data_IF_996746265620
#
_entry.id   IF_996746265620
#
_cell.length_a   1.000
_cell.length_b   1.000
_cell.length_c   1.000
_cell.angle_alpha   90.00
_cell.angle_beta   90.00
_cell.angle_gamma   90.00
#
_symmetry.space_group_name_H-M   'P 1'
#
loop_
_entity.id
_entity.type
_entity.pdbx_description
1 polymer ?
#
# COMPACT_ATOMS: atom_id res chain seq x y z
N UNK A 1 16.22 3.90 -48.00
CA UNK A 1 15.94 3.19 -46.54
C UNK A 1 17.21 3.47 -45.74
N UNK A 2 17.23 4.29 -44.71
CA UNK A 2 17.92 5.29 -43.62
C UNK A 2 18.26 3.60 -43.11
N UNK A 3 19.49 3.21 -43.19
CA UNK A 3 19.92 1.60 -42.68
C UNK A 3 20.06 1.59 -41.56
N UNK A 4 21.24 3.53 -41.00
CA UNK A 4 22.25 4.07 -39.89
C UNK A 4 21.42 4.51 -39.06
N UNK A 5 20.01 5.08 -39.09
CA UNK A 5 19.22 6.03 -38.40
C UNK A 5 19.10 5.31 -37.15
N UNK A 6 19.75 5.52 -36.03
CA UNK A 6 19.35 5.36 -34.62
C UNK A 6 18.49 6.02 -33.61
N UNK A 7 18.60 7.86 -34.20
CA UNK A 7 17.38 8.23 -33.51
C UNK A 7 16.73 9.24 -34.34
N UNK A 8 15.62 9.50 -34.03
CA UNK A 8 14.55 10.46 -34.46
C UNK A 8 13.90 11.10 -33.60
N UNK A 9 13.81 12.47 -33.97
CA UNK A 9 13.15 14.20 -33.35
C UNK A 9 13.01 14.46 -34.04
N UNK A 10 11.32 14.06 -33.99
CA UNK A 10 10.28 15.11 -34.82
C UNK A 10 9.63 15.96 -33.56
N UNK A 11 9.83 17.46 -34.19
CA UNK A 11 9.30 18.13 -32.86
C UNK A 11 8.71 19.43 -33.86
N UNK A 12 7.66 20.25 -33.24
CA UNK A 12 6.89 21.14 -33.74
C UNK A 12 5.95 21.38 -35.09
N UNK A 13 6.08 20.04 -35.62
CA UNK A 13 5.13 19.64 -36.79
C UNK A 13 3.52 19.68 -36.96
N UNK A 14 2.88 20.57 -37.34
CA UNK A 14 1.42 21.22 -37.10
C UNK A 14 0.93 20.21 -37.97
N UNK A 15 1.13 19.76 -39.16
CA UNK A 15 0.16 19.25 -39.98
C UNK A 15 0.99 17.60 -40.48
N UNK A 16 1.48 17.16 -39.66
CA UNK A 16 1.48 15.60 -39.89
C UNK A 16 0.59 14.64 -39.12
N UNK A 17 -0.34 13.88 -40.14
CA UNK A 17 -0.94 13.06 -39.47
C UNK A 17 -0.72 12.26 -39.26
N UNK A 18 -0.20 11.57 -39.93
CA UNK A 18 1.15 9.70 -39.70
C UNK A 18 2.04 9.79 -39.95
N UNK A 19 2.98 9.12 -39.29
CA UNK A 19 4.59 8.45 -39.51
C UNK A 19 4.91 7.49 -39.41
N UNK A 20 4.95 7.25 -40.31
CA UNK A 20 6.44 5.24 -40.53
C UNK A 20 7.64 5.60 -39.86
N UNK A 21 7.85 5.04 -39.17
CA UNK A 21 9.34 5.28 -38.62
C UNK A 21 9.79 4.11 -38.52
N UNK A 22 11.35 3.24 -38.95
CA UNK A 22 12.19 2.74 -38.98
C UNK A 22 12.27 1.73 -37.59
N UNK A 23 13.14 0.95 -37.08
CA UNK A 23 13.72 0.53 -36.06
C UNK A 23 14.47 1.63 -35.12
N UNK A 24 14.48 2.12 -34.05
CA UNK A 24 15.37 2.90 -33.96
C UNK A 24 15.80 2.62 -32.61
N UNK A 25 16.72 3.05 -32.10
CA UNK A 25 17.37 2.94 -30.75
C UNK A 25 16.34 4.19 -30.13
N UNK A 26 16.26 5.72 -30.28
CA UNK A 26 15.58 6.67 -29.81
C UNK A 26 14.82 7.57 -30.55
N UNK A 27 13.45 7.41 -30.51
CA UNK A 27 12.34 7.91 -30.44
C UNK A 27 11.55 8.98 -29.86
N UNK A 28 11.56 10.43 -30.36
CA UNK A 28 11.26 11.66 -29.59
C UNK A 28 9.97 12.14 -30.73
N UNK A 29 8.80 12.30 -30.54
CA UNK A 29 7.71 13.00 -30.71
C UNK A 29 7.21 14.39 -29.67
N UNK A 30 7.19 15.55 -30.32
CA UNK A 30 7.32 16.45 -28.97
C UNK A 30 6.36 17.98 -29.97
N UNK A 31 5.28 18.38 -29.79
CA UNK A 31 4.60 19.50 -30.04
C UNK A 31 3.86 19.12 -31.39
N UNK A 32 3.34 17.71 -31.69
CA UNK A 32 2.75 17.00 -32.95
C UNK A 32 1.13 17.27 -32.96
N UNK A 33 0.31 17.84 -32.72
CA UNK A 33 -0.87 17.96 -32.26
C UNK A 33 -1.95 17.45 -33.28
N UNK A 34 -1.56 17.22 -34.86
CA UNK A 34 -2.50 16.52 -35.36
C UNK A 34 -2.16 15.29 -35.93
N UNK A 35 -1.16 14.81 -35.02
CA UNK A 35 -0.27 13.32 -35.15
C UNK A 35 -1.70 12.70 -34.93
N UNK A 36 -1.48 11.81 -35.49
CA UNK A 36 -3.41 10.67 -35.34
C UNK A 36 -2.33 9.61 -35.07
N UNK A 37 -1.70 8.75 -36.18
CA UNK A 37 -1.06 7.39 -36.22
C UNK A 37 0.78 7.93 -36.58
N UNK A 38 1.24 6.75 -35.48
CA UNK A 38 2.66 6.29 -35.18
C UNK A 38 2.67 4.71 -35.97
N UNK A 39 3.19 4.81 -36.72
CA UNK A 39 3.09 3.00 -37.04
C UNK A 39 5.02 2.72 -37.01
N UNK A 40 5.32 1.56 -37.14
CA UNK A 40 6.56 1.13 -37.31
C UNK A 40 7.14 0.08 -38.39
N UNK A 41 7.99 0.35 -39.21
CA UNK A 41 8.13 -0.40 -40.42
C UNK A 41 8.41 -1.93 -40.17
N UNK A 42 8.72 -2.20 -38.89
CA UNK A 42 9.12 -3.47 -38.05
C UNK A 42 9.14 -3.15 -36.47
N UNK A 43 7.78 -3.78 -35.69
CA UNK A 43 7.52 -3.61 -34.79
C UNK A 43 8.49 -4.34 -33.99
N UNK A 44 8.45 -5.50 -33.91
CA UNK A 44 9.37 -6.62 -33.20
C UNK A 44 11.07 -6.14 -33.23
N UNK A 45 11.54 -5.68 -34.09
CA UNK A 45 12.88 -4.96 -34.44
C UNK A 45 13.18 -3.19 -33.26
N UNK A 46 11.84 -2.65 -33.27
CA UNK A 46 11.94 -1.46 -32.75
C UNK A 46 11.77 -2.22 -31.10
N UNK A 47 10.62 -2.78 -30.61
CA UNK A 47 10.27 -3.27 -29.22
C UNK A 47 11.78 -4.06 -28.81
N UNK A 48 12.64 -4.46 -29.42
CA UNK A 48 14.18 -5.26 -29.38
C UNK A 48 15.18 -3.83 -29.16
N UNK A 49 15.18 -2.91 -29.90
CA UNK A 49 16.15 -1.66 -30.29
C UNK A 49 15.67 -0.44 -29.09
N UNK A 50 14.32 -0.22 -28.72
CA UNK A 50 13.87 1.32 -28.65
C UNK A 50 14.55 0.94 -27.09
N UNK A 51 15.49 2.19 -27.02
CA UNK A 51 16.07 2.35 -25.44
C UNK A 51 15.23 3.49 -24.85
N UNK A 52 14.85 4.87 -25.70
CA UNK A 52 14.03 5.58 -25.34
C UNK A 52 13.03 6.46 -26.33
N UNK A 53 12.02 6.23 -25.41
CA UNK A 53 10.59 6.36 -26.25
C UNK A 53 10.28 7.91 -25.10
N UNK A 54 10.09 9.25 -26.14
CA UNK A 54 9.09 10.34 -25.60
C UNK A 54 8.23 10.75 -26.80
N UNK A 55 7.07 11.22 -25.73
CA UNK A 55 6.06 11.73 -26.64
C UNK A 55 5.27 12.65 -25.75
N UNK A 56 5.31 13.73 -25.50
CA UNK A 56 5.23 15.00 -25.77
C UNK A 56 4.10 16.29 -26.34
N UNK A 57 2.76 16.43 -25.85
CA UNK A 57 1.74 17.18 -26.22
C UNK A 57 1.70 16.64 -27.56
N UNK A 58 0.96 15.46 -28.22
CA UNK A 58 0.72 14.86 -29.45
C UNK A 58 -1.05 14.78 -29.26
N UNK A 59 -1.74 15.28 -29.15
CA UNK A 59 -3.02 15.65 -28.38
C UNK A 59 -3.86 14.62 -29.33
N UNK A 60 -3.92 14.54 -30.56
CA UNK A 60 -4.55 13.57 -31.20
C UNK A 60 -3.99 12.26 -32.07
N UNK A 61 -2.73 12.19 -31.06
CA UNK A 61 -2.62 10.75 -31.20
C UNK A 61 -3.16 9.04 -30.67
N UNK A 62 -3.87 8.61 -31.31
CA UNK A 62 -4.70 8.01 -31.54
C UNK A 62 -4.28 6.68 -31.20
N UNK A 63 -3.22 6.01 -32.50
CA UNK A 63 -2.68 4.97 -32.77
C UNK A 63 -0.84 5.20 -32.80
N UNK A 64 -0.17 3.94 -31.84
CA UNK A 64 0.77 3.62 -31.66
C UNK A 64 1.39 2.13 -32.15
N UNK A 65 1.74 1.66 -32.60
CA UNK A 65 2.30 -0.27 -32.90
C UNK A 65 2.73 -0.47 -31.50
N UNK A 66 3.41 0.34 -31.05
CA UNK A 66 4.23 -0.02 -29.55
C UNK A 66 3.31 -0.69 -28.59
N UNK A 67 1.80 0.35 -28.44
CA UNK A 67 1.38 0.33 -27.11
C UNK A 67 -0.25 -0.70 -27.74
N UNK A 68 -0.35 -1.03 -29.04
CA UNK A 68 -1.04 -2.08 -29.32
C UNK A 68 -0.70 -3.77 -28.66
N UNK A 69 -2.10 -4.49 -28.60
CA UNK A 69 -1.82 -5.69 -28.16
C UNK A 69 -1.24 -6.29 -29.82
N UNK A 70 -0.26 -7.26 -29.23
CA UNK A 70 0.04 -8.20 -30.40
C UNK A 70 -1.02 -9.18 -30.53
N UNK A 71 -1.40 -9.28 -31.54
CA UNK A 71 -2.40 -10.66 -31.45
C UNK A 71 -1.09 -11.44 -32.11
N UNK A 72 -1.10 -12.83 -31.18
CA UNK A 72 -0.54 -13.60 -31.52
C UNK A 72 0.89 -13.88 -32.11
N UNK A 73 1.88 -13.88 -31.72
CA UNK A 73 3.12 -14.95 -31.11
C UNK A 73 3.76 -15.37 -30.20
N UNK A 74 3.41 -16.72 -29.98
CA UNK A 74 3.97 -17.26 -28.80
C UNK A 74 5.66 -17.22 -29.02
N UNK A 75 6.14 -16.35 -28.41
CA UNK A 75 7.73 -15.66 -28.51
C UNK A 75 7.77 -15.42 -27.18
N UNK A 76 8.32 -16.01 -26.17
CA UNK A 76 8.68 -16.03 -24.87
C UNK A 76 9.58 -14.57 -24.20
N UNK A 77 9.34 -13.39 -24.95
CA UNK A 77 9.81 -12.01 -24.58
C UNK A 77 9.00 -12.12 -23.03
N UNK A 78 10.19 -12.30 -22.03
CA UNK A 78 9.60 -11.99 -20.53
C UNK A 78 9.06 -10.59 -20.23
N UNK A 79 9.44 -9.62 -21.15
CA UNK A 79 8.66 -7.94 -21.05
C UNK A 79 8.80 -7.62 -22.73
N UNK A 80 7.72 -6.88 -22.61
CA UNK A 80 7.11 -6.07 -23.90
C UNK A 80 8.03 -5.12 -24.81
N UNK A 81 9.03 -4.59 -24.16
CA UNK A 81 10.30 -4.02 -24.41
C UNK A 81 11.38 -4.12 -23.87
N UNK A 82 12.40 -5.16 -23.97
CA UNK A 82 13.44 -5.39 -22.86
C UNK A 82 14.95 -4.29 -23.07
N UNK A 83 14.44 -3.40 -23.89
CA UNK A 83 15.84 -2.44 -23.94
C UNK A 83 15.62 -1.53 -23.67
N UNK A 84 13.91 -0.64 -23.16
CA UNK A 84 13.66 0.51 -22.78
C UNK A 84 13.88 0.66 -21.59
N UNK A 85 14.91 1.66 -21.57
CA UNK A 85 15.33 2.73 -20.11
C UNK A 85 14.26 3.98 -19.79
N UNK A 86 14.36 4.61 -20.84
CA UNK A 86 13.13 6.04 -20.90
C UNK A 86 11.95 5.89 -21.28
N UNK A 87 10.84 6.10 -20.90
CA UNK A 87 9.94 5.78 -21.03
C UNK A 87 8.97 6.94 -20.73
N UNK A 88 8.60 8.03 -21.73
CA UNK A 88 8.03 9.53 -21.55
C UNK A 88 6.76 9.61 -22.32
N UNK A 89 5.29 9.71 -21.65
CA UNK A 89 4.18 10.01 -22.39
C UNK A 89 3.41 11.42 -21.68
N UNK A 90 3.35 12.40 -22.58
CA UNK A 90 2.99 13.46 -21.81
C UNK A 90 2.07 13.81 -22.76
N UNK A 91 0.48 14.38 -22.06
CA UNK A 91 -0.22 15.16 -23.09
C UNK A 91 -0.86 14.45 -24.08
N UNK A 92 -1.24 13.09 -24.13
CA UNK A 92 -1.77 12.08 -25.19
C UNK A 92 -3.06 11.61 -24.85
N UNK A 93 -4.02 12.05 -24.48
CA UNK A 93 -5.22 12.50 -24.03
C UNK A 93 -5.49 10.82 -24.89
N UNK A 94 -5.51 11.21 -26.31
CA UNK A 94 -6.48 9.91 -27.13
C UNK A 94 -5.22 8.87 -27.58
N UNK A 95 -4.23 8.49 -26.60
CA UNK A 95 -3.45 7.43 -27.01
C UNK A 95 -4.05 6.24 -25.92
N UNK A 96 -4.18 5.63 -26.86
CA UNK A 96 -4.17 4.18 -25.86
C UNK A 96 -3.26 3.03 -25.84
N UNK A 97 -3.52 2.81 -24.41
CA UNK A 97 -1.93 2.03 -23.91
C UNK A 97 -2.68 0.53 -23.33
N UNK A 98 -2.39 -0.22 -23.74
CA UNK A 98 -3.06 -1.73 -23.63
C UNK A 98 -1.81 -2.31 -22.83
N UNK A 99 -0.64 -2.49 -23.31
CA UNK A 99 0.40 -3.07 -22.55
C UNK A 99 1.13 -2.55 -20.92
N UNK A 100 0.90 -3.42 -19.65
CA UNK A 100 1.21 -3.42 -19.38
C UNK A 100 2.38 -2.45 -18.43
N UNK A 101 2.70 -1.85 -17.44
CA UNK A 101 3.80 -1.09 -17.23
C UNK A 101 4.81 -1.28 -16.08
N UNK A 102 5.81 -0.98 -15.83
CA UNK A 102 6.52 -0.70 -17.07
C UNK A 102 6.83 -1.77 -17.90
N UNK A 103 6.95 -1.79 -19.42
CA UNK A 103 7.23 -2.33 -20.62
C UNK A 103 8.53 -3.39 -19.93
N UNK A 104 9.28 -3.12 -19.40
CA UNK A 104 10.53 -3.49 -19.10
C UNK A 104 11.20 -3.28 -17.90
N UNK A 105 11.58 -4.28 -17.19
CA UNK A 105 12.55 -4.68 -16.13
C UNK A 105 13.84 -3.67 -15.65
N UNK A 106 14.19 -3.28 -17.30
CA UNK A 106 15.49 -1.89 -17.01
C UNK A 106 15.12 -0.65 -17.40
N UNK A 107 13.74 -0.30 -17.19
CA UNK A 107 13.31 1.19 -17.02
C UNK A 107 14.19 1.81 -15.65
N UNK A 108 14.75 2.87 -15.89
CA UNK A 108 15.38 3.87 -15.23
C UNK A 108 14.40 5.33 -15.17
N UNK A 109 13.52 5.43 -16.35
CA UNK A 109 12.97 6.57 -15.92
C UNK A 109 11.32 6.29 -16.82
N UNK A 110 10.20 6.55 -15.77
CA UNK A 110 9.20 6.22 -16.24
C UNK A 110 8.04 7.72 -15.87
N UNK A 111 7.67 8.29 -16.77
CA UNK A 111 6.53 9.65 -16.76
C UNK A 111 5.37 9.47 -17.53
N UNK A 112 4.28 9.07 -17.04
CA UNK A 112 2.74 9.00 -17.73
C UNK A 112 2.17 9.99 -17.08
N UNK A 113 1.71 11.33 -17.84
CA UNK A 113 0.91 12.36 -17.48
C UNK A 113 -0.33 12.88 -18.51
N UNK A 114 -1.34 12.41 -18.00
CA UNK A 114 -2.54 12.89 -19.28
C UNK A 114 -3.01 12.32 -20.45
N UNK A 115 -2.93 10.78 -20.01
CA UNK A 115 -3.22 9.84 -21.14
C UNK A 115 -4.74 8.94 -20.73
N UNK A 116 -5.94 8.91 -20.85
CA UNK A 116 -6.87 8.86 -20.82
C UNK A 116 -6.64 7.24 -20.43
N UNK A 117 -5.77 6.15 -21.06
CA UNK A 117 -6.66 4.57 -20.72
C UNK A 117 -5.65 4.33 -19.63
N UNK A 118 -5.20 5.37 -18.88
CA UNK A 118 -4.27 4.29 -18.33
C UNK A 118 -4.17 5.51 -16.82
N UNK A 119 -3.82 5.34 -15.76
CA UNK A 119 -3.32 6.22 -14.42
C UNK A 119 -1.69 6.85 -14.77
N UNK A 120 -1.95 8.25 -14.02
CA UNK A 120 -0.41 8.50 -13.66
C UNK A 120 0.11 8.25 -13.15
N UNK A 121 1.53 8.00 -13.97
CA UNK A 121 2.66 7.08 -13.00
C UNK A 121 3.92 8.23 -13.43
N UNK A 122 4.78 7.87 -12.48
CA UNK A 122 5.78 8.44 -11.92
C UNK A 122 7.24 7.61 -11.50
N UNK A 123 7.97 7.12 -12.27
CA UNK A 123 9.15 6.53 -11.65
C UNK A 123 10.78 7.17 -11.82
N UNK A 124 11.09 7.81 -11.20
CA UNK A 124 12.30 9.03 -11.77
C UNK A 124 13.69 8.06 -11.20
N UNK A 125 13.90 6.80 -10.85
CA UNK A 125 14.69 6.26 -10.17
C UNK A 125 14.37 4.58 -10.49
N UNK A 126 15.29 3.84 -10.69
CA UNK A 126 15.08 2.16 -10.29
C UNK A 126 14.36 2.07 -9.68
N UNK A 127 13.96 2.72 -8.56
CA UNK A 127 14.21 1.92 -6.93
C UNK A 127 12.56 2.79 -6.82
N UNK A 128 12.01 3.59 -7.35
CA UNK A 128 10.92 4.72 -6.55
C UNK A 128 9.86 5.01 -8.05
N UNK A 129 8.34 3.91 -7.53
CA UNK A 129 7.47 4.23 -8.22
C UNK A 129 5.82 4.90 -7.81
N UNK A 130 6.15 6.12 -8.02
CA UNK A 130 4.45 6.55 -7.80
C UNK A 130 3.50 6.47 -8.63
N UNK A 131 2.23 6.49 -8.44
CA UNK A 131 1.35 6.16 -8.63
C UNK A 131 -0.28 7.54 -8.81
N UNK A 132 -1.25 7.89 -9.48
CA UNK A 132 -1.35 9.26 -9.50
C UNK A 132 -3.01 8.63 -9.92
N UNK A 133 -3.73 8.64 -9.05
CA UNK A 133 -5.39 8.52 -9.64
C UNK A 133 -6.00 9.55 -10.51
N UNK A 134 -5.34 10.85 -10.71
CA UNK A 134 -6.13 11.82 -11.23
C UNK A 134 -6.52 11.51 -12.57
N UNK A 135 -7.69 11.79 -12.79
CA UNK A 135 -7.78 11.33 -14.47
C UNK A 135 -8.08 10.16 -14.87
N UNK A 136 -8.17 9.17 -14.04
CA UNK A 136 -8.66 7.91 -14.23
C UNK A 136 -9.88 8.27 -14.95
N UNK A 137 -10.26 7.16 -15.59
CA UNK A 137 -11.74 6.38 -16.22
C UNK A 137 -12.37 6.16 -14.97
N UNK A 138 -13.57 6.45 -14.99
CA UNK A 138 -14.41 5.56 -14.34
C UNK A 138 -14.47 4.07 -14.19
N UNK A 139 -14.12 3.60 -15.26
CA UNK A 139 -13.94 2.32 -15.36
C UNK A 139 -12.85 1.37 -14.53
N UNK A 140 -11.53 1.98 -14.85
CA UNK A 140 -10.57 1.23 -13.24
C UNK A 140 -10.61 1.07 -12.36
N UNK A 141 -11.21 0.04 -11.36
CA UNK A 141 -11.84 -0.61 -10.58
C UNK A 141 -10.44 -0.88 -9.92
N UNK A 142 -9.34 -1.68 -10.11
CA UNK A 142 -8.69 -2.85 -9.92
C UNK A 142 -7.15 -2.32 -10.54
N UNK A 143 -6.16 -2.36 -9.41
CA UNK A 143 -4.74 -2.62 -10.05
C UNK A 143 -4.40 -3.90 -9.93
N UNK A 144 -4.31 -4.13 -11.51
CA UNK A 144 -3.91 -5.84 -11.67
C UNK A 144 -2.82 -6.00 -12.57
N UNK A 145 -2.33 -7.11 -13.06
CA UNK A 145 -1.12 -7.75 -13.93
C UNK A 145 -1.94 -6.64 -15.41
N UNK A 146 -3.11 -6.37 -15.81
CA UNK A 146 -3.35 -5.61 -16.72
C UNK A 146 -2.81 -4.15 -16.99
N UNK A 147 -2.69 -3.33 -15.84
CA UNK A 147 -2.10 -2.11 -15.59
C UNK A 147 -1.12 -2.04 -15.42
N UNK A 148 -0.33 -3.09 -14.46
CA UNK A 148 1.04 -2.96 -14.05
C UNK A 148 1.87 -4.37 -14.08
N UNK A 149 2.90 -4.28 -15.09
CA UNK A 149 3.41 -5.50 -14.77
C UNK A 149 4.65 -5.62 -13.35
N UNK A 150 4.08 -6.41 -12.18
CA UNK A 150 4.73 -6.19 -11.18
C UNK A 150 6.17 -7.14 -11.14
N UNK A 151 6.26 -8.17 -12.23
CA UNK A 151 7.31 -8.81 -12.50
C UNK A 151 8.23 -8.19 -13.22
N UNK A 152 8.17 -7.36 -13.83
CA UNK A 152 9.13 -6.30 -13.66
C UNK A 152 9.71 -4.89 -12.74
N UNK A 153 8.78 -5.17 -11.82
CA UNK A 153 9.10 -4.23 -10.59
C UNK A 153 9.93 -4.71 -9.12
N UNK A 154 10.92 -5.86 -9.42
CA UNK A 154 11.26 -6.47 -8.42
C UNK A 154 12.17 -5.74 -7.50
N UNK A 155 12.89 -4.73 -8.40
CA UNK A 155 13.89 -3.61 -7.92
C UNK A 155 13.24 -2.51 -6.86
N UNK A 156 11.88 -2.38 -7.05
CA UNK A 156 11.35 -1.33 -6.76
C UNK A 156 11.36 -1.28 -4.55
N UNK A 157 11.80 0.02 -4.13
CA UNK A 157 11.78 0.15 -2.61
C UNK A 157 10.93 0.75 -2.28
N UNK A 158 10.48 1.70 -2.61
CA UNK A 158 9.45 2.77 -2.86
C UNK A 158 8.38 2.51 -3.67
N UNK A 159 7.09 2.16 -3.04
CA UNK A 159 5.55 2.48 -3.96
C UNK A 159 4.90 3.10 -3.15
N UNK A 160 4.21 4.53 -4.00
CA UNK A 160 3.11 5.51 -3.57
C UNK A 160 1.77 5.30 -4.33
N UNK A 161 1.20 5.28 -4.01
CA UNK A 161 -0.63 5.00 -3.99
C UNK A 161 -1.00 6.21 -3.97
N UNK A 162 -1.36 7.33 -4.35
CA UNK A 162 -2.11 8.62 -4.62
C UNK A 162 -3.50 9.09 -5.13
N UNK A 163 -4.44 9.13 -4.52
CA UNK A 163 -5.93 9.88 -4.82
C UNK A 163 -6.49 9.05 -5.46
N UNK A 164 -6.27 7.62 -5.72
CA UNK A 164 -6.85 6.75 -6.76
C UNK A 164 -8.47 6.63 -6.06
N UNK A 165 -9.32 7.24 -6.34
CA UNK A 165 -10.48 7.14 -5.94
C UNK A 165 -11.62 6.35 -5.95
N UNK A 166 -11.33 5.86 -7.41
CA UNK A 166 -12.91 5.09 -7.92
C UNK A 166 -11.98 3.61 -7.69
N UNK A 167 -10.61 3.36 -7.81
CA UNK A 167 -10.19 2.14 -7.55
C UNK A 167 -10.19 1.50 -6.06
N UNK A 168 -11.21 0.04 -6.22
CA UNK A 168 -11.74 -0.89 -5.23
C UNK A 168 -10.76 -1.43 -4.49
N UNK A 169 -9.97 -2.34 -5.25
CA UNK A 169 -8.80 -3.44 -5.08
C UNK A 169 -7.28 -3.09 -5.50
N UNK A 170 -6.46 -3.79 -5.10
CA UNK A 170 -4.89 -4.04 -5.59
C UNK A 170 -4.80 -5.95 -5.47
N UNK A 171 -3.93 -6.20 -6.87
CA UNK A 171 -3.91 -7.70 -6.69
C UNK A 171 -2.61 -7.98 -5.80
N UNK A 172 -3.01 -8.54 -5.08
CA UNK A 172 -1.97 -8.99 -3.55
C UNK A 172 -1.11 -10.21 -4.16
N UNK A 173 -1.20 -10.73 -5.13
CA UNK A 173 -0.61 -11.44 -5.94
C UNK A 173 0.36 -10.46 -6.55
N UNK A 174 -0.21 -9.67 -7.45
CA UNK A 174 0.61 -8.82 -7.88
C UNK A 174 2.08 -8.11 -7.05
N UNK A 175 1.57 -7.60 -5.67
CA UNK A 175 2.05 -7.24 -4.80
C UNK A 175 3.15 -8.27 -4.32
N UNK A 176 3.02 -9.19 -4.15
CA UNK A 176 3.82 -10.42 -3.95
C UNK A 176 5.09 -10.96 -4.46
N UNK A 177 5.33 -9.78 -5.78
CA UNK A 177 5.89 -10.13 -6.94
C UNK A 177 7.69 -8.28 -6.40
N UNK A 178 7.29 -7.78 -5.73
CA UNK A 178 8.03 -6.97 -5.47
C UNK A 178 7.90 -7.16 -4.00
N UNK A 179 9.84 -8.04 -4.49
CA UNK A 179 10.51 -8.94 -3.31
C UNK A 179 11.31 -7.69 -2.48
N UNK A 180 11.75 -6.41 -3.11
CA UNK A 180 12.51 -5.82 -2.46
C UNK A 180 11.75 -4.13 -2.14
N UNK A 181 10.54 -4.54 -2.09
CA UNK A 181 9.80 -3.35 -1.54
C UNK A 181 9.95 -3.02 -0.29
N UNK A 182 10.72 -1.58 0.32
CA UNK A 182 10.89 -1.42 1.50
C UNK A 182 9.84 -0.41 2.06
N UNK A 183 9.04 0.47 1.31
CA UNK A 183 8.19 1.21 1.98
C UNK A 183 6.96 1.42 1.03
N UNK A 184 5.80 1.21 1.46
CA UNK A 184 4.62 1.71 0.68
C UNK A 184 3.62 2.33 1.29
N UNK A 185 3.25 3.13 0.52
CA UNK A 185 2.39 4.26 0.92
C UNK A 185 1.32 4.18 0.51
N UNK A 186 -0.02 4.37 1.08
CA UNK A 186 -1.17 4.55 0.28
C UNK A 186 -2.04 6.04 0.48
N UNK A 187 -2.28 6.68 0.16
CA UNK A 187 -2.88 8.25 0.51
C UNK A 187 -4.19 8.74 -0.82
N UNK A 188 -5.27 8.88 0.16
CA UNK A 188 -6.70 9.71 -0.49
C UNK A 188 -7.12 8.43 -0.86
N UNK A 189 -7.08 7.26 -0.79
CA UNK A 189 -7.89 6.65 -1.90
C UNK A 189 -9.36 5.59 -0.83
N UNK A 190 -10.33 6.20 -0.86
CA UNK A 190 -11.58 5.91 -0.06
C UNK A 190 -11.98 4.57 -0.54
N UNK A 191 -12.01 4.46 -1.76
CA UNK A 191 -13.10 3.29 -1.95
C UNK A 191 -11.96 1.69 -2.30
N UNK A 192 -10.82 2.12 -2.07
CA UNK A 192 -9.88 1.14 -1.91
C UNK A 192 -9.77 0.46 -0.59
N UNK A 193 -10.38 -0.66 -0.87
CA UNK A 193 -10.63 -1.94 0.14
C UNK A 193 -12.16 -1.56 0.88
N UNK A 194 -12.68 -0.84 0.68
CA UNK A 194 -14.03 -0.45 0.90
C UNK A 194 -14.96 -1.64 0.95
N UNK A 195 -14.88 -2.67 0.29
CA UNK A 195 -16.20 -3.33 0.06
C UNK A 195 -16.05 -4.74 1.07
N UNK A 196 -16.58 -5.40 1.59
CA UNK A 196 -16.30 -6.47 2.35
C UNK A 196 -16.37 -7.82 0.78
N UNK A 197 -16.42 -7.60 -0.62
CA UNK A 197 -16.62 -8.47 -1.01
C UNK A 197 -14.82 -8.57 -1.63
N UNK A 198 -14.18 -9.66 -0.66
CA UNK A 198 -12.95 -10.10 -1.24
C UNK A 198 -13.29 -10.26 -2.71
N UNK A 199 -12.33 -9.65 -3.27
CA UNK A 199 -12.23 -9.41 -4.91
C UNK A 199 -12.35 -11.01 -5.43
N UNK A 200 -12.94 -11.10 -5.90
CA UNK A 200 -13.91 -12.68 -5.99
C UNK A 200 -12.83 -13.43 -6.69
N UNK A 201 -12.77 -14.47 -5.67
CA UNK A 201 -11.66 -15.66 -5.38
C UNK A 201 -11.60 -16.71 -6.75
N UNK A 202 -11.27 -15.63 -8.02
CA UNK A 202 -10.97 -16.78 -9.46
C UNK A 202 -10.05 -18.18 -8.19
N UNK A 203 -10.12 -18.74 -8.72
CA UNK A 203 -9.27 -20.44 -8.34
C UNK A 203 -7.82 -20.28 -8.43
N UNK A 204 -6.92 -19.10 -8.64
CA UNK A 204 -5.78 -18.86 -8.75
C UNK A 204 -4.91 -17.89 -7.67
N UNK A 205 -5.88 -16.84 -7.35
CA UNK A 205 -5.63 -16.11 -5.96
C UNK A 205 -6.14 -16.44 -4.44
N UNK A 206 -6.03 -18.03 -4.16
CA UNK A 206 -5.96 -18.84 -2.65
C UNK A 206 -4.41 -18.50 -2.48
N UNK A 207 -4.04 -17.10 -2.00
CA UNK A 207 -2.91 -17.17 -1.13
C UNK A 207 -3.00 -18.39 -0.48
N UNK A 208 -2.15 -18.66 0.00
CA UNK A 208 -2.27 -20.29 1.08
C UNK A 208 -1.73 -19.34 2.05
N UNK A 209 -2.28 -19.35 3.47
CA UNK A 209 -1.98 -18.93 4.90
C UNK A 209 -0.30 -18.23 5.11
N UNK A 210 0.45 -18.85 4.52
CA UNK A 210 1.80 -19.19 4.56
C UNK A 210 3.04 -18.74 3.51
N UNK A 211 2.14 -18.14 2.26
CA UNK A 211 2.99 -17.00 1.76
C UNK A 211 3.57 -15.58 2.14
N UNK A 212 4.62 -15.88 2.13
CA UNK A 212 5.17 -14.17 2.87
C UNK A 212 5.45 -13.41 1.15
N UNK A 213 3.99 -12.44 0.93
CA UNK A 213 4.03 -11.42 0.11
C UNK A 213 4.59 -10.61 0.14
N UNK A 214 4.80 -9.39 1.50
CA UNK A 214 5.80 -8.29 1.40
C UNK A 214 7.00 -8.93 2.21
N UNK A 215 8.01 -9.34 2.10
CA UNK A 215 8.80 -10.01 2.65
C UNK A 215 10.35 -8.76 3.00
N UNK A 216 10.45 -8.18 2.66
CA UNK A 216 11.28 -6.72 2.71
C UNK A 216 10.54 -5.51 2.88
N UNK A 217 9.09 -5.68 3.62
CA UNK A 217 8.36 -4.53 3.81
C UNK A 217 8.50 -3.81 5.16
N UNK A 218 9.35 -2.33 5.13
CA UNK A 218 9.84 -2.32 6.40
C UNK A 218 8.95 -1.01 7.11
N UNK A 219 8.45 -0.54 6.11
CA UNK A 219 7.42 0.95 6.55
C UNK A 219 6.20 0.70 5.23
N UNK A 220 4.72 1.28 6.59
CA UNK A 220 3.54 1.39 5.74
C UNK A 220 2.98 1.59 6.51
N UNK A 221 2.53 2.93 5.67
CA UNK A 221 1.70 4.26 5.43
C UNK A 221 0.38 4.20 4.97
N UNK A 222 -1.03 4.63 5.45
CA UNK A 222 -2.14 4.63 4.94
C UNK A 222 -2.78 5.96 5.20
N UNK A 223 -3.77 7.09 4.56
CA UNK A 223 -4.10 8.14 5.15
C UNK A 223 -4.90 8.45 4.38
N UNK A 224 -6.43 8.73 4.76
CA UNK A 224 -7.52 8.74 4.26
C UNK A 224 -8.03 7.83 3.08
N UNK A 225 -8.23 6.31 4.29
CA UNK A 225 -8.29 5.46 2.86
C UNK A 225 -9.54 4.35 4.03
N UNK A 226 -10.40 4.02 3.05
CA UNK A 226 -11.20 3.15 3.26
C UNK A 226 -10.97 1.68 3.45
N UNK A 227 -9.38 1.68 3.82
CA UNK A 227 -9.05 0.41 4.36
C UNK A 227 -10.12 -0.76 5.65
N UNK A 228 -10.21 -1.84 5.31
CA UNK A 228 -10.77 -2.26 6.52
C UNK A 228 -9.73 -3.42 7.38
N UNK A 229 -10.16 -3.82 8.64
CA UNK A 229 -9.30 -4.56 9.64
C UNK A 229 -8.53 -5.72 9.25
N UNK A 230 -9.52 -6.35 8.56
CA UNK A 230 -9.31 -7.51 8.02
C UNK A 230 -8.29 -7.56 6.93
N UNK A 231 -8.37 -7.03 6.33
CA UNK A 231 -7.29 -6.36 5.02
C UNK A 231 -5.79 -6.32 5.58
N UNK A 232 -5.66 -4.73 6.67
CA UNK A 232 -4.93 -4.40 6.83
C UNK A 232 -3.91 -5.64 7.89
N UNK A 233 -4.97 -6.25 8.56
CA UNK A 233 -4.82 -7.74 9.35
C UNK A 233 -3.33 -8.61 8.32
N UNK A 234 -4.12 -8.84 7.41
CA UNK A 234 -3.58 -9.79 6.28
C UNK A 234 -2.27 -8.81 5.04
N UNK A 235 -2.27 -7.83 5.59
CA UNK A 235 -1.08 -6.94 4.77
C UNK A 235 -0.15 -7.23 5.88
N UNK A 236 -0.28 -7.25 7.06
CA UNK A 236 1.14 -7.29 8.43
C UNK A 236 1.27 -8.24 8.79
N UNK A 237 0.46 -9.36 8.87
CA UNK A 237 0.78 -11.02 8.88
C UNK A 237 2.01 -11.10 7.53
N UNK A 238 1.53 -10.76 6.44
CA UNK A 238 2.52 -11.24 5.16
C UNK A 238 3.63 -10.39 5.23
N UNK A 239 4.12 -9.41 5.97
CA UNK A 239 4.98 -8.23 6.15
C UNK A 239 5.87 -8.41 7.05
N UNK A 240 6.89 -9.79 7.29
CA UNK A 240 7.99 -10.08 8.82
C UNK A 240 8.75 -8.96 8.87
N UNK A 241 8.99 -8.20 7.89
CA UNK A 241 10.37 -7.01 8.06
C UNK A 241 9.43 -5.79 8.66
N UNK A 242 8.26 -5.55 8.47
CA UNK A 242 7.67 -4.61 9.19
C UNK A 242 8.09 -3.91 10.30
N UNK A 243 8.69 -2.20 10.47
CA UNK A 243 9.01 -2.15 11.78
C UNK A 243 8.34 -0.06 11.79
N UNK A 244 7.52 -0.43 10.74
CA UNK A 244 6.76 1.22 11.11
C UNK A 244 5.49 1.00 10.28
N UNK A 245 4.53 1.57 11.61
CA UNK A 245 3.41 1.40 10.84
C UNK A 245 2.69 3.17 11.21
N UNK A 246 1.89 3.27 9.91
CA UNK A 246 1.25 4.88 9.70
C UNK A 246 -0.32 5.00 9.80
N UNK A 247 -0.68 5.16 9.93
CA UNK A 247 -2.69 4.94 9.98
C UNK A 247 -3.38 6.80 10.15
N UNK A 248 -3.99 7.10 9.32
CA UNK A 248 -4.21 8.65 9.31
C UNK A 248 -5.42 8.90 8.76
N UNK A 249 -6.41 9.23 9.79
CA UNK A 249 -7.95 9.45 8.64
C UNK A 249 -8.55 8.07 8.14
N UNK A 250 -8.56 6.97 9.10
CA UNK A 250 -8.95 5.94 8.84
C UNK A 250 -10.04 5.29 9.43
N UNK A 251 -11.38 6.02 9.23
CA UNK A 251 -12.34 5.68 9.50
C UNK A 251 -13.23 4.44 9.80
N UNK A 252 -12.76 2.88 9.32
CA UNK A 252 -13.42 2.10 8.97
C UNK A 252 -12.44 1.21 9.88
N UNK A 253 -11.85 1.55 10.40
CA UNK A 253 -10.88 0.91 11.65
C UNK A 253 -10.70 1.19 13.01
N UNK A 254 -11.31 0.22 13.87
CA UNK A 254 -11.60 0.66 15.14
C UNK A 254 -10.91 -0.08 16.63
N UNK A 255 -10.18 -1.14 16.12
CA UNK A 255 -9.52 -1.70 16.94
C UNK A 255 -8.16 -2.08 16.52
N UNK A 256 -6.94 -2.21 17.33
CA UNK A 256 -5.77 -2.43 17.27
C UNK A 256 -5.88 -3.53 18.32
N UNK A 257 -5.28 -4.94 17.56
CA UNK A 257 -5.06 -5.85 18.66
C UNK A 257 -3.61 -6.67 18.24
N UNK A 258 -2.95 -7.05 19.33
CA UNK A 258 -1.43 -8.03 19.34
C UNK A 258 -1.74 -9.31 18.89
N UNK A 259 -1.02 -9.83 17.97
CA UNK A 259 -1.33 -11.02 17.64
C UNK A 259 -0.65 -11.87 18.93
N UNK A 260 -0.91 -13.10 19.14
CA UNK A 260 -0.44 -13.81 20.19
C UNK A 260 0.39 -15.13 19.62
N UNK A 261 1.57 -15.00 20.02
CA UNK A 261 2.52 -16.42 19.98
C UNK A 261 2.10 -17.68 19.86
N UNK A 262 1.70 -18.77 18.90
CA UNK A 262 1.32 -19.84 18.78
C UNK A 262 -0.69 -20.53 18.31
N UNK A 263 -1.20 -18.95 17.36
CA UNK A 263 -2.13 -19.27 16.93
C UNK A 263 -1.95 -18.86 15.61
N UNK A 264 -1.22 -19.75 14.90
CA UNK A 264 -0.92 -19.21 13.52
C UNK A 264 -1.92 -20.17 13.03
N UNK A 265 -2.69 -20.70 13.09
CA UNK A 265 -3.46 -22.24 11.98
C UNK A 265 -5.60 -22.22 12.94
N UNK A 266 -6.21 -21.40 12.44
CA UNK A 266 -7.25 -22.19 11.77
C UNK A 266 -8.38 -21.33 11.74
N UNK A 267 -8.33 -19.73 11.52
CA UNK A 267 -10.23 -19.27 11.38
C UNK A 267 -9.41 -19.19 9.82
N UNK A 268 -9.50 -19.51 8.39
CA UNK A 268 -10.12 -18.72 7.03
C UNK A 268 -10.65 -20.21 6.45
N UNK A 269 -10.26 -21.47 7.24
CA UNK A 269 -10.74 -22.82 6.39
C UNK A 269 -12.28 -22.93 6.11
N UNK A 270 -13.10 -22.68 5.15
CA UNK A 270 -14.38 -22.44 4.80
C UNK A 270 -15.12 -23.77 5.29
N UNK A 271 -16.19 -23.14 5.78
CA UNK A 271 -17.61 -24.55 5.84
C UNK A 271 -17.09 -25.52 4.17
N UNK A 272 -16.72 -26.89 5.36
CA UNK A 272 -17.31 -27.95 4.25
C UNK A 272 -17.73 -29.20 5.24
N UNK A 273 -19.09 -28.24 4.61
CA UNK A 273 -19.93 -29.58 5.53
C UNK A 273 -19.42 -31.24 4.79
N UNK A 274 -19.63 -31.96 5.56
CA UNK A 274 -19.90 -33.43 5.35
C UNK A 274 -19.40 -33.92 6.97
N UNK A 275 -20.97 -34.42 7.41
CA UNK A 275 -21.22 -34.85 9.15
C UNK A 275 -20.16 -35.85 9.07
N UNK A 276 -20.23 -35.72 10.57
CA UNK A 276 -20.61 -36.55 11.50
C UNK A 276 -19.65 -36.72 12.89
N UNK A 277 -20.32 -36.65 14.24
CA UNK A 277 -19.80 -37.21 15.74
C UNK A 277 -19.70 -36.16 16.47
N UNK A 278 -20.00 -35.81 17.17
CA UNK A 278 -19.80 -35.73 18.76
C UNK A 278 -19.22 -34.80 19.64
N UNK A 279 -20.52 -34.02 20.19
CA UNK A 279 -20.48 -33.01 21.61
C UNK A 279 -18.98 -32.34 21.81
N UNK A 280 -18.39 -31.18 21.59
CA UNK A 280 -17.86 -30.13 23.02
C UNK A 280 -18.73 -28.84 22.26
N UNK A 281 -18.79 -28.39 23.60
CA UNK A 281 -19.40 -26.54 24.29
C UNK A 281 -19.73 -25.84 23.02
N UNK A 282 -20.93 -25.57 22.92
CA UNK A 282 -21.33 -24.47 22.31
C UNK A 282 -20.99 -22.80 22.90
N UNK A 283 -19.54 -22.61 23.29
CA UNK A 283 -19.46 -21.04 23.75
C UNK A 283 -18.47 -20.34 22.49
N UNK A 284 -18.71 -20.12 21.07
CA UNK A 284 -17.95 -19.33 20.42
C UNK A 284 -18.73 -18.28 19.45
N UNK A 285 -19.35 -17.93 19.80
CA UNK A 285 -20.70 -17.33 18.73
C UNK A 285 -19.31 -16.14 18.26
N UNK A 286 -19.47 -16.68 16.64
CA UNK A 286 -18.61 -16.07 15.56
C UNK A 286 -18.83 -14.37 16.02
N UNK A 287 -18.85 -13.72 16.38
CA UNK A 287 -18.88 -12.20 16.61
C UNK A 287 -17.91 -11.15 15.82
N UNK A 288 -17.53 -11.60 14.84
CA UNK A 288 -16.37 -10.40 13.82
C UNK A 288 -16.79 -9.17 14.32
N UNK A 289 -16.31 -8.75 14.70
CA UNK A 289 -15.91 -7.00 14.95
C UNK A 289 -15.58 -6.97 13.72
N UNK A 290 -15.95 -6.17 12.56
CA UNK A 290 -15.75 -5.84 11.06
C UNK A 290 -14.97 -4.57 12.16
N UNK A 291 -13.51 -4.06 11.80
CA UNK A 291 -12.75 -2.99 11.71
C UNK A 291 -11.54 -3.33 13.05
N UNK A 292 -11.67 -4.59 13.16
CA UNK A 292 -10.22 -4.75 14.25
C UNK A 292 -9.00 -5.37 13.23
N UNK A 293 -7.91 -4.92 13.94
CA UNK A 293 -6.61 -5.07 13.23
C UNK A 293 -5.60 -5.92 14.05
N UNK A 294 -5.20 -7.23 13.50
CA UNK A 294 -3.94 -7.69 14.43
C UNK A 294 -3.00 -7.26 13.97
N UNK A 295 -1.77 -6.90 15.01
CA UNK A 295 -0.50 -5.96 14.94
C UNK A 295 0.74 -6.79 15.43
N UNK A 296 1.63 -6.95 14.47
CA UNK A 296 2.86 -7.83 14.65
C UNK A 296 3.71 -7.35 15.81
N UNK A 297 4.20 -8.01 16.53
CA UNK A 297 5.22 -7.80 17.26
C UNK A 297 6.39 -6.99 17.36
N UNK A 298 6.78 -7.10 16.56
CA UNK A 298 8.17 -6.66 16.10
C UNK A 298 7.97 -5.00 15.22
N UNK A 299 6.77 -4.62 15.24
CA UNK A 299 6.76 -2.81 15.25
C UNK A 299 7.56 -1.85 16.14
N UNK A 300 8.36 -1.26 15.64
CA UNK A 300 9.10 0.14 16.63
C UNK A 300 8.44 0.46 16.26
N UNK A 301 7.41 1.88 15.53
CA UNK A 301 7.16 2.92 15.26
C UNK A 301 5.78 2.86 15.49
N UNK A 302 5.18 3.32 15.61
CA UNK A 302 3.26 3.47 15.39
C UNK A 302 3.23 5.22 15.07
N UNK A 303 2.34 5.27 14.72
CA UNK A 303 1.67 6.86 14.49
C UNK A 303 0.24 6.79 14.11
N UNK A 304 -0.60 7.08 14.90
CA UNK A 304 -2.32 6.60 14.31
C UNK A 304 -2.14 8.68 14.57
N UNK A 305 -3.11 9.07 13.61
CA UNK A 305 -4.25 10.28 13.62
C UNK A 305 -5.70 10.04 13.07
N UNK A 306 -6.21 11.15 13.71
CA UNK A 306 -7.69 11.49 13.57
C UNK A 306 -8.26 9.65 12.98
N UNK A 307 -8.34 8.96 13.70
CA UNK A 307 -8.93 7.34 13.52
C UNK A 307 -9.90 7.69 14.65
N UNK A 308 -11.17 8.36 14.68
CA UNK A 308 -11.54 8.89 15.94
C UNK A 308 -12.70 7.59 16.68
N UNK A 309 -12.37 6.16 15.97
CA UNK A 309 -12.87 5.16 16.91
C UNK A 309 -11.93 4.04 16.94
N UNK A 310 -11.12 4.10 16.62
CA UNK A 310 -9.71 3.56 17.00
C UNK A 310 -9.24 3.45 18.14
N UNK A 311 -9.20 2.22 18.67
CA UNK A 311 -8.56 1.96 20.16
C UNK A 311 -7.65 0.64 20.32
N UNK A 312 -6.99 0.73 21.20
CA UNK A 312 -6.05 -0.66 21.26
C UNK A 312 -6.50 -1.20 22.35
N UNK A 313 -6.82 -3.00 22.04
CA UNK A 313 -7.35 -3.83 22.86
C UNK A 313 -6.57 -3.85 24.18
N UNK A 314 -7.09 -4.17 25.26
CA UNK A 314 -6.85 -4.00 26.44
C UNK A 314 -6.96 -5.21 27.51
N UNK A 315 -7.81 -6.05 26.86
CA UNK A 315 -8.54 -7.13 27.16
C UNK A 315 -6.87 -8.53 26.99
N UNK A 316 -6.86 -8.72 28.58
CA UNK A 316 -6.06 -10.37 28.17
C UNK A 316 -6.87 -10.93 29.17
N UNK A 317 -7.77 -12.18 28.84
CA UNK A 317 -7.94 -13.36 29.79
C UNK A 317 -6.83 -14.38 30.09
N UNK A 318 -5.65 -14.26 29.49
CA UNK A 318 -4.09 -14.90 30.09
C UNK A 318 -3.42 -14.17 31.06
N UNK A 319 -4.27 -12.72 31.92
CA UNK A 319 -3.55 -12.28 33.04
C UNK A 319 -3.86 -12.85 34.23
N UNK A 320 -4.66 -14.01 34.45
CA UNK A 320 -4.95 -14.81 35.65
C UNK A 320 -4.05 -15.30 36.61
N UNK A 321 -2.83 -14.42 36.26
CA UNK A 321 -1.76 -14.28 37.58
C UNK A 321 -1.72 -12.89 38.59
N UNK A 322 -2.54 -11.60 38.05
CA UNK A 322 -2.62 -10.53 38.76
C UNK A 322 -3.73 -10.84 39.70
N UNK A 323 -3.86 -10.67 40.74
CA UNK A 323 -4.27 -10.64 41.84
C UNK A 323 -5.27 -10.01 42.12
N UNK A 324 -6.62 -9.78 42.39
CA UNK A 324 -7.45 -8.58 43.04
C UNK A 324 -7.30 -7.40 42.79
N UNK A 325 -8.29 -7.13 42.23
CA UNK A 325 -8.62 -5.33 42.45
C UNK A 325 -9.82 -5.44 41.42
N UNK A 326 -11.05 -4.28 41.66
CA UNK A 326 -12.10 -4.19 40.95
C UNK A 326 -12.32 -4.40 39.51
N UNK A 327 -12.84 -5.12 38.65
CA UNK A 327 -13.13 -6.01 37.68
C UNK A 327 -13.73 -4.92 36.68
N UNK A 328 -14.52 -3.61 37.06
CA UNK A 328 -15.49 -3.30 36.11
C UNK A 328 -15.10 -1.48 35.80
N UNK A 329 -13.75 -0.97 36.46
CA UNK A 329 -12.91 0.04 36.37
C UNK A 329 -11.59 0.06 36.19
N UNK A 330 -11.07 -0.90 35.95
CA UNK A 330 -9.68 -1.35 35.58
C UNK A 330 -9.64 -1.39 34.37
N UNK A 331 -10.43 -2.11 32.99
CA UNK A 331 -9.98 -1.96 32.27
C UNK A 331 -10.13 -1.03 30.79
N UNK A 332 -10.79 0.46 31.57
CA UNK A 332 -11.02 1.22 30.66
C UNK A 332 -9.65 2.00 30.51
N UNK A 333 -9.38 2.09 29.42
CA UNK A 333 -8.64 2.93 28.15
C UNK A 333 -7.21 2.23 28.89
N UNK A 334 -7.23 0.99 28.54
CA UNK A 334 -5.54 -0.09 28.56
C UNK A 334 -5.61 -0.54 27.48
N UNK A 335 -3.93 0.02 26.83
CA UNK A 335 -3.58 -0.26 25.34
C UNK A 335 -2.58 -0.98 25.68
N UNK A 336 -2.76 -2.19 25.22
CA UNK A 336 -1.27 -3.57 24.70
C UNK A 336 -0.71 -2.76 23.66
N UNK A 337 0.44 -2.84 24.01
CA UNK A 337 1.75 -2.37 22.92
C UNK A 337 2.48 -3.45 22.42
N UNK A 338 2.85 -3.72 21.66
CA UNK A 338 3.78 -4.71 21.04
C UNK A 338 5.17 -3.95 22.07
N UNK A 339 5.32 -5.27 22.40
CA UNK A 339 7.14 -5.35 22.74
C UNK A 339 8.41 -4.48 22.54
N UNK A 340 8.08 -4.92 21.10
CA UNK A 340 9.13 -4.14 20.08
C UNK A 340 9.45 -2.25 20.20
N UNK A 341 8.41 -2.16 20.69
CA UNK A 341 7.77 -0.37 19.88
C UNK A 341 8.31 0.26 21.17
N UNK A 342 9.25 1.39 20.57
CA UNK A 342 9.93 2.30 20.81
C UNK A 342 9.58 3.64 20.54
N UNK A 343 8.54 4.09 19.90
CA UNK A 343 7.93 5.42 19.43
C UNK A 343 6.76 5.03 19.25
N UNK A 344 5.39 5.85 20.21
CA UNK A 344 4.50 5.55 19.59
C UNK A 344 3.95 7.38 19.74
N UNK A 345 3.05 7.62 18.34
CA UNK A 345 2.63 8.84 18.34
C UNK A 345 1.10 8.88 18.35
N UNK A 346 0.22 9.14 18.98
CA UNK A 346 -0.82 9.64 18.42
C UNK A 346 -1.75 11.03 18.33
N UNK A 347 -1.98 11.09 17.22
CA UNK A 347 -2.83 12.68 17.21
C UNK A 347 -4.22 12.26 16.91
N UNK A 348 -5.15 13.40 17.71
CA UNK A 348 -6.48 13.21 17.73
C UNK A 348 -6.88 12.01 19.02
N UNK A 349 -6.58 11.80 19.73
CA UNK A 349 -6.57 10.51 20.55
C UNK A 349 -7.97 10.85 21.08
N UNK A 350 -9.06 9.56 20.69
CA UNK A 350 -10.01 9.90 21.28
C UNK A 350 -10.70 9.21 22.41
N UNK A 351 -9.70 8.76 23.42
CA UNK A 351 -10.03 8.31 24.52
C UNK A 351 -10.14 9.35 26.03
N UNK A 352 -10.46 9.26 26.65
CA UNK A 352 -10.34 10.16 27.89
C UNK A 352 -8.91 9.67 29.16
N UNK A 353 -8.79 8.26 29.01
CA UNK A 353 -7.81 7.79 29.37
C UNK A 353 -6.79 6.55 28.60
N UNK A 354 -5.66 7.14 28.80
CA UNK A 354 -4.66 6.42 28.06
C UNK A 354 -3.26 5.84 29.15
N UNK A 355 -3.53 4.18 28.87
CA UNK A 355 -2.92 2.97 29.93
C UNK A 355 -1.94 2.49 29.24
N UNK A 356 -0.83 2.84 28.60
CA UNK A 356 0.01 1.65 27.90
C UNK A 356 0.45 0.71 28.87
N UNK A 357 0.04 -0.37 28.16
CA UNK A 357 0.50 -1.71 29.02
C UNK A 357 1.58 -2.56 27.63
N UNK A 358 2.32 -3.32 28.46
CA UNK A 358 3.45 -4.25 27.58
C UNK A 358 3.27 -5.29 27.78
N UNK A 359 3.17 -6.46 26.80
CA UNK A 359 3.32 -7.83 27.24
C UNK A 359 4.71 -8.10 27.43
N UNK A 360 4.39 -8.87 28.70
CA UNK A 360 5.61 -9.59 29.42
C UNK A 360 6.65 -8.30 30.04
N UNK A 361 6.09 -7.53 30.24
CA UNK A 361 6.73 -6.34 31.57
C UNK A 361 8.08 -5.85 30.77
N UNK A 362 8.14 -6.10 30.06
CA UNK A 362 9.42 -5.33 28.86
C UNK A 362 9.65 -4.21 28.35
N UNK A 363 9.68 -3.33 28.96
CA UNK A 363 9.41 -1.87 28.52
C UNK A 363 10.65 -1.07 27.41
N UNK A 364 10.24 -0.76 26.06
CA UNK A 364 11.18 -0.66 25.34
C UNK A 364 10.66 0.42 24.49
N UNK A 365 9.75 1.20 25.24
CA UNK A 365 8.94 2.18 24.59
C UNK A 365 9.76 3.75 24.76
N UNK A 366 10.42 4.33 24.41
CA UNK A 366 11.12 5.39 24.61
C UNK A 366 10.68 6.78 23.68
N UNK A 367 10.05 7.36 23.13
CA UNK A 367 8.98 7.85 22.88
C UNK A 367 7.49 7.80 23.13
N UNK A 368 6.80 8.74 23.77
CA UNK A 368 5.61 8.81 23.30
C UNK A 368 5.19 10.11 23.29
N UNK A 369 4.26 10.33 21.98
CA UNK A 369 3.60 11.44 21.65
C UNK A 369 2.24 11.89 22.11
N UNK A 370 1.47 12.18 22.84
CA UNK A 370 0.15 12.42 22.32
C UNK A 370 -0.24 14.54 21.87
N UNK A 371 -0.89 14.48 20.74
CA UNK A 371 -1.01 15.42 20.18
C UNK A 371 -2.68 15.66 19.77
N UNK A 372 -3.32 17.03 20.15
CA UNK A 372 -4.45 17.25 20.46
C UNK A 372 -5.55 15.86 20.23
N UNK A 373 -6.32 16.36 21.63
CA UNK A 373 -6.97 14.79 21.86
C UNK A 373 -7.89 15.11 23.51
N UNK A 374 -8.83 14.74 23.40
CA UNK A 374 -9.98 14.15 24.54
C UNK A 374 -8.81 13.80 25.86
N UNK A 375 -7.76 13.49 25.79
CA UNK A 375 -7.22 12.85 26.89
C UNK A 375 -7.36 13.56 28.51
N UNK A 376 -8.13 12.86 29.47
CA UNK A 376 -8.03 13.45 30.92
C UNK A 376 -6.85 12.97 31.63
N UNK A 377 -6.83 11.85 31.63
CA UNK A 377 -5.87 11.09 32.28
C UNK A 377 -4.99 9.95 31.56
N UNK A 378 -3.45 10.17 32.26
CA UNK A 378 -2.40 9.40 31.59
C UNK A 378 -1.84 8.68 32.85
N UNK A 379 -1.28 7.33 32.65
CA UNK A 379 -1.23 6.42 33.77
C UNK A 379 0.12 5.59 33.14
N UNK A 380 1.07 5.84 33.44
CA UNK A 380 2.70 5.30 32.80
C UNK A 380 3.35 4.49 33.72
N UNK A 381 2.78 3.41 34.55
CA UNK A 381 3.26 2.34 35.43
C UNK A 381 3.82 1.55 35.06
N UNK A 382 3.95 0.90 33.33
CA UNK A 382 4.27 0.49 32.79
C UNK A 382 5.42 0.60 31.86
N UNK A 383 5.39 1.89 31.89
CA UNK A 383 6.59 2.93 30.99
C UNK A 383 7.71 3.33 31.26
N UNK A 384 8.97 2.07 31.71
CA UNK A 384 9.99 3.06 32.49
C UNK A 384 11.07 3.06 31.81
N UNK A 385 11.32 3.19 30.46
CA UNK A 385 12.19 2.88 29.42
C UNK A 385 11.67 4.08 28.67
N UNK A 386 10.57 5.13 29.08
CA UNK A 386 10.12 6.55 28.49
C UNK A 386 11.66 7.86 28.40
N UNK A 387 12.08 7.81 27.58
CA UNK A 387 13.10 9.29 27.52
C UNK A 387 12.49 10.24 27.17
N UNK A 388 11.40 10.27 26.59
CA UNK A 388 10.51 11.68 25.64
C UNK A 388 9.14 11.31 25.84
N UNK A 389 8.59 12.31 26.60
CA UNK A 389 7.34 12.02 26.50
C UNK A 389 6.76 13.26 26.20
N UNK A 390 6.40 13.78 25.40
CA UNK A 390 5.62 15.41 24.61
C UNK A 390 3.77 14.67 24.11
N UNK A 391 3.17 15.78 25.29
CA UNK A 391 1.86 15.90 25.34
C UNK A 391 1.40 17.48 24.80
N UNK A 392 1.04 17.93 23.35
CA UNK A 392 0.36 18.87 23.17
C UNK A 392 -0.73 18.83 22.75
N UNK A 393 -1.42 20.08 22.96
CA UNK A 393 -2.98 20.13 22.74
C UNK A 393 -4.00 19.17 23.63
N UNK A 394 -3.78 19.13 24.32
CA UNK A 394 -4.77 18.39 25.20
C UNK A 394 -4.99 18.88 26.96
N UNK A 395 -6.29 19.55 26.31
CA UNK A 395 -6.92 20.87 27.33
C UNK A 395 -7.84 19.96 28.36
N UNK A 396 -7.64 19.33 27.80
CA UNK A 396 -8.58 18.23 29.12
C UNK A 396 -7.48 17.34 30.17
N UNK A 397 -6.94 17.17 29.85
CA UNK A 397 -5.72 16.46 30.63
C UNK A 397 -5.39 17.29 32.20
N UNK A 398 -5.68 16.76 33.12
CA UNK A 398 -6.00 17.30 34.82
C UNK A 398 -4.36 16.97 35.17
N UNK A 399 -3.83 17.82 35.75
CA UNK A 399 -2.62 17.79 36.29
C UNK A 399 -2.36 16.36 36.72
N UNK A 400 -1.25 15.41 35.75
CA UNK A 400 -0.63 14.12 36.76
C UNK A 400 0.62 14.45 37.77
N UNK A 401 0.42 16.00 38.12
CA UNK A 401 1.91 16.67 38.72
C UNK A 401 2.47 16.31 39.83
N UNK A 402 0.90 15.23 40.63
CA UNK A 402 1.25 14.35 41.55
C UNK A 402 2.04 13.10 41.35
N UNK A 403 1.89 12.25 40.66
CA UNK A 403 1.98 11.09 39.98
C UNK A 403 3.54 11.10 38.98
N UNK A 404 3.57 11.98 38.34
CA UNK A 404 4.86 11.81 37.23
C UNK A 404 5.69 12.44 38.31
N UNK A 405 6.07 13.02 38.88
CA UNK A 405 6.94 13.01 40.42
C UNK A 405 7.56 12.25 40.96
N UNK A 406 7.13 11.35 40.85
CA UNK A 406 7.22 9.71 41.97
C UNK A 406 8.39 8.96 40.45
N UNK A 407 8.41 9.22 39.51
CA UNK A 407 8.94 8.48 37.87
C UNK A 407 10.42 9.29 37.55
N UNK A 408 10.26 10.67 38.26
CA UNK A 408 11.69 11.76 37.86
C UNK A 408 12.60 11.29 39.12
N UNK A 409 12.82 10.49 39.58
CA UNK A 409 13.67 10.32 40.82
C UNK A 409 14.80 9.02 39.99
#
# INVERSE_FOLDING_TARGET
MLRFLKRLKLSNMQRVREVLVPPLEELVLDRMPDLQICSCTSVGDMKSSLRVLEIWSCSALEVFDLFQKGYNYKTELKSPMPSLRKLIVVGCPRLQVQTPLPPSATLSKLIITSVSTIMSMEGLSMETLKLYGYGLPSEIMALNDKILAFSNLKDIKYLQILSCKSMTSISFKGLSQLISLKSLKIEYCRELFSSDVVPEQTHEDKITANEVALPSLESLCIRDCGITGKLLSLMLQHSPALKELTLYECPQLKQLKIEEEGKVQSNFISGSETSSSGYVDDAWTNSYVDGVVHIPLNLIRITIGKCPHLIFDGSREDLVGFTSLDKDAQEKGRCLLPQSLDQLVWIDYPQKTLRPCFVRNLTRLRKLEVIEGSLEYLQMDSCTALEELEIENCHLLIPVLAHLLQYLA
#
